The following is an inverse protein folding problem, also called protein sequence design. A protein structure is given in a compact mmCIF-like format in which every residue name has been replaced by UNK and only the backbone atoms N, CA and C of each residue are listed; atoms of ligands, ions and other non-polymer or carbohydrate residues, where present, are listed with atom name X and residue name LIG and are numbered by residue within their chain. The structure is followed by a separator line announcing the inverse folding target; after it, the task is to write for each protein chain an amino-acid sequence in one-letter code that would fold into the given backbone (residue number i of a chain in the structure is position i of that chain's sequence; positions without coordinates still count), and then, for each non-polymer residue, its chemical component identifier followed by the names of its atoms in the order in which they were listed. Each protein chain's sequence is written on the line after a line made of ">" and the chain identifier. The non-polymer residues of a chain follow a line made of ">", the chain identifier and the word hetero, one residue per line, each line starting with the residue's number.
data_IF_342374096825
#
_entry.id   IF_342374096825
#
_cell.length_a   1.000
_cell.length_b   1.000
_cell.length_c   1.000
_cell.angle_alpha   90.00
_cell.angle_beta   90.00
_cell.angle_gamma   90.00
#
_symmetry.space_group_name_H-M   'P 1'
#
loop_
_entity.id
_entity.type
_entity.pdbx_description
1 polymer ?
#
# COMPACT_ATOMS: atom_id res chain seq x y z
N UNK A 1 -10.34 -4.29 24.30
CA UNK A 1 -9.77 -3.48 24.20
C UNK A 1 -8.39 -2.96 23.15
N UNK A 2 -8.69 -2.13 21.94
CA UNK A 2 -8.03 -1.71 21.01
C UNK A 2 -6.65 -1.09 22.11
N UNK A 3 -5.21 -1.61 21.02
CA UNK A 3 -4.07 -0.86 21.99
C UNK A 3 -4.36 0.63 21.37
N UNK A 4 -3.70 1.13 22.02
CA UNK A 4 -3.13 2.65 21.60
C UNK A 4 -1.93 2.36 20.53
N UNK A 5 -1.68 3.33 19.63
CA UNK A 5 -0.32 3.20 18.48
C UNK A 5 0.25 3.18 19.33
N UNK A 6 0.65 3.79 20.27
CA UNK A 6 2.09 3.79 20.89
C UNK A 6 2.23 2.33 21.32
N UNK A 7 1.59 1.53 21.73
CA UNK A 7 1.99 -0.04 22.20
C UNK A 7 1.68 -0.83 21.01
N UNK A 8 1.06 -0.11 19.94
CA UNK A 8 1.86 -1.01 18.63
C UNK A 8 2.75 -0.71 18.29
N UNK A 9 3.38 -2.01 17.67
CA UNK A 9 4.79 -2.13 17.17
C UNK A 9 4.47 -1.01 16.05
N UNK A 10 5.45 -0.05 15.32
CA UNK A 10 5.77 0.81 14.26
C UNK A 10 7.00 0.44 13.58
N UNK A 11 6.75 0.48 12.77
CA UNK A 11 8.02 -0.06 11.22
C UNK A 11 7.70 1.00 9.85
N UNK A 12 9.09 1.69 9.63
CA UNK A 12 8.82 1.65 8.44
C UNK A 12 9.74 1.22 7.12
N UNK A 13 9.71 0.69 6.61
CA UNK A 13 10.74 0.44 5.70
C UNK A 13 11.03 0.82 3.96
N UNK A 14 11.92 1.03 3.16
CA UNK A 14 11.78 1.96 2.63
C UNK A 14 12.57 0.43 1.30
N UNK A 15 12.09 0.58 0.54
CA UNK A 15 12.81 -0.50 -0.79
C UNK A 15 13.17 0.17 -2.00
N UNK A 16 12.36 0.81 -2.89
CA UNK A 16 12.77 1.26 -3.90
C UNK A 16 12.42 2.89 -4.37
N UNK A 17 13.13 3.88 -5.16
CA UNK A 17 12.26 5.43 -5.89
C UNK A 17 11.48 5.48 -4.86
N UNK A 18 10.12 5.51 -5.16
CA UNK A 18 8.91 5.97 -4.35
C UNK A 18 8.47 4.78 -3.00
N UNK A 19 8.84 3.43 -3.46
CA UNK A 19 8.14 2.10 -2.53
C UNK A 19 8.70 2.22 -0.84
N UNK A 20 7.64 2.58 -0.15
CA UNK A 20 7.73 2.22 1.07
C UNK A 20 6.75 1.44 1.89
N UNK A 21 6.97 0.54 2.75
CA UNK A 21 5.79 0.10 3.56
C UNK A 21 5.60 0.68 5.15
N UNK A 22 4.65 0.49 5.83
CA UNK A 22 4.53 1.37 7.36
C UNK A 22 3.58 -0.22 7.98
N UNK A 23 4.39 -0.47 8.57
CA UNK A 23 3.59 -1.71 9.78
C UNK A 23 2.84 -0.90 11.24
N UNK A 24 1.64 -0.95 11.46
CA UNK A 24 1.24 -0.73 12.97
C UNK A 24 0.76 -1.73 13.35
N UNK A 25 1.32 -2.44 14.23
CA UNK A 25 1.17 -3.50 15.01
C UNK A 25 0.49 -4.80 13.81
N UNK A 26 -0.42 -5.62 13.34
CA UNK A 26 -0.76 -6.60 13.03
C UNK A 26 -1.05 -6.13 10.80
N UNK A 27 -1.03 -4.94 10.78
CA UNK A 27 -1.32 -4.14 9.82
C UNK A 27 -0.41 -3.51 9.23
N UNK A 28 -0.21 -3.83 7.70
CA UNK A 28 0.63 -3.45 6.84
C UNK A 28 0.44 -2.77 5.53
N UNK A 29 0.99 -1.40 5.42
CA UNK A 29 0.11 -0.18 4.14
C UNK A 29 1.41 -0.10 3.35
N UNK A 30 1.39 -0.83 2.01
CA UNK A 30 2.53 -0.38 0.96
C UNK A 30 2.39 0.30 0.44
N UNK A 31 3.24 0.91 0.53
CA UNK A 31 3.05 2.56 -0.94
C UNK A 31 4.14 1.82 -2.26
N UNK A 32 3.35 2.09 -3.38
CA UNK A 32 4.04 2.28 -4.58
C UNK A 32 5.53 1.31 -4.66
N UNK A 33 4.65 0.26 -4.24
CA UNK A 33 6.49 -1.04 -4.68
C UNK A 33 6.64 -0.90 -5.65
N UNK A 34 7.83 -1.27 -6.27
CA UNK A 34 8.87 -1.67 -7.57
C UNK A 34 10.15 -2.37 -6.92
N UNK A 35 10.09 -3.05 -7.60
CA UNK A 35 11.19 -3.87 -7.47
C UNK A 35 12.22 -3.57 -8.15
N UNK A 36 12.47 -2.46 -9.26
CA UNK A 36 13.26 -1.86 -10.01
C UNK A 36 13.43 -2.42 -11.46
N UNK A 37 14.01 -2.19 -12.42
CA UNK A 37 13.94 -2.17 -13.76
C UNK A 37 14.95 -3.62 -13.52
N UNK A 38 14.43 -4.45 -14.24
CA UNK A 38 15.03 -5.63 -14.67
C UNK A 38 15.21 -6.75 -12.98
N UNK A 39 14.30 -6.49 -12.43
CA UNK A 39 14.15 -6.71 -10.51
C UNK A 39 15.63 -6.46 -10.07
N UNK A 40 15.90 -5.33 -10.24
CA UNK A 40 17.36 -4.72 -9.34
C UNK A 40 17.13 -4.84 -7.86
N UNK A 41 16.49 -4.81 -7.47
CA UNK A 41 16.31 -4.56 -6.09
C UNK A 41 16.88 -5.66 -5.27
N UNK A 42 17.40 -5.46 -4.03
CA UNK A 42 18.12 -6.30 -3.59
C UNK A 42 17.01 -7.33 -2.93
N UNK A 43 17.29 -9.16 -2.86
CA UNK A 43 16.38 -10.12 -3.26
C UNK A 43 16.60 -10.11 -1.21
N UNK A 44 17.02 -9.44 -0.59
CA UNK A 44 17.30 -10.02 0.85
C UNK A 44 16.20 -8.37 1.04
N UNK A 45 15.80 -7.48 0.92
CA UNK A 45 14.09 -6.54 0.95
C UNK A 45 13.21 -7.09 0.28
N UNK A 46 13.12 -7.35 -1.00
CA UNK A 46 11.71 -7.31 -1.54
C UNK A 46 11.12 -8.18 -0.72
N UNK A 47 9.62 -7.83 -0.87
CA UNK A 47 8.27 -8.75 -0.18
C UNK A 47 7.83 -9.55 -1.27
N UNK A 48 7.86 -10.73 -0.05
CA UNK A 48 7.49 -12.22 -0.29
C UNK A 48 6.65 -12.67 0.34
N UNK A 49 5.82 -13.18 -0.32
CA UNK A 49 4.40 -13.64 0.04
C UNK A 49 4.34 -14.30 1.26
N UNK A 50 5.66 -15.29 1.61
CA UNK A 50 6.22 -15.76 3.07
C UNK A 50 5.92 -14.75 4.13
N UNK A 51 6.20 -13.46 4.01
CA UNK A 51 6.58 -12.31 5.19
C UNK A 51 5.26 -11.91 5.42
N UNK A 52 4.12 -11.62 3.98
CA UNK A 52 2.84 -11.38 4.24
C UNK A 52 1.85 -12.17 5.38
N UNK A 53 2.06 -12.77 5.69
CA UNK A 53 1.57 -14.05 6.41
C UNK A 53 1.48 -13.99 7.76
N UNK A 54 2.03 -12.81 8.29
CA UNK A 54 2.28 -12.36 9.43
C UNK A 54 1.32 -11.71 10.29
N UNK A 55 0.54 -10.83 9.24
CA UNK A 55 0.44 -9.86 8.92
C UNK A 55 -1.88 -10.06 8.89
N UNK A 56 -2.64 -9.33 9.38
CA UNK A 56 -3.78 -9.50 9.73
C UNK A 56 -4.63 -8.98 8.34
N UNK A 57 -4.11 -7.68 8.28
CA UNK A 57 -4.37 -6.61 7.09
C UNK A 57 -3.36 -6.51 6.26
N UNK A 58 -3.35 -5.85 4.96
CA UNK A 58 -2.43 -5.73 4.18
C UNK A 58 -3.35 -5.18 3.06
N UNK A 59 -2.50 -3.78 2.77
CA UNK A 59 -3.18 -2.69 1.75
C UNK A 59 -2.54 -2.44 1.27
N UNK A 60 -2.37 -2.14 -0.04
CA UNK A 60 -1.45 -2.08 -1.27
C UNK A 60 -2.07 -0.70 -1.95
N UNK A 61 -1.29 0.37 -1.94
CA UNK A 61 -1.52 1.50 -2.50
C UNK A 61 -0.69 1.93 -3.73
N UNK A 62 -1.60 2.36 -4.89
CA UNK A 62 -0.77 2.13 -6.08
C UNK A 62 -1.33 3.47 -6.75
N UNK A 63 -0.18 5.02 -6.55
CA UNK A 63 -0.49 6.37 -6.53
C UNK A 63 -0.50 6.43 -8.33
N UNK A 64 -0.24 6.25 -9.23
CA UNK A 64 0.41 6.01 -10.44
C UNK A 64 0.19 4.90 -11.48
N UNK A 65 -0.10 5.19 -12.42
CA UNK A 65 -0.19 3.80 -13.86
C UNK A 65 1.42 3.58 -14.07
N UNK A 66 2.18 4.24 -13.83
CA UNK A 66 3.61 4.31 -13.97
C UNK A 66 4.17 3.37 -13.46
N UNK A 67 5.60 2.35 -14.16
CA UNK A 67 5.94 1.23 -13.91
C UNK A 67 6.77 1.71 -12.69
N UNK A 68 7.13 2.68 -12.58
CA UNK A 68 7.78 3.16 -11.40
C UNK A 68 7.25 3.09 -10.21
N UNK A 69 6.07 2.71 -9.88
CA UNK A 69 4.48 2.91 -9.11
C UNK A 69 3.84 1.53 -8.97
N UNK A 70 3.73 0.79 -10.10
CA UNK A 70 2.74 -0.46 -10.01
C UNK A 70 3.43 -1.65 -10.61
N UNK A 71 4.16 -2.15 -9.87
CA UNK A 71 4.57 -3.41 -10.33
C UNK A 71 3.78 -4.56 -9.87
N UNK A 72 3.59 -5.29 -11.12
CA UNK A 72 2.56 -6.31 -11.34
C UNK A 72 2.84 -7.15 -10.84
N UNK A 73 3.98 -7.44 -9.61
CA UNK A 73 4.70 -8.93 -8.76
C UNK A 73 3.26 -8.03 -7.36
N UNK A 74 2.97 -7.04 -7.40
CA UNK A 74 1.66 -7.15 -6.29
C UNK A 74 0.36 -7.58 -6.69
N UNK A 75 -0.14 -7.82 -7.68
CA UNK A 75 -0.60 -8.55 -7.57
C UNK A 75 -1.24 -10.23 -7.54
N UNK A 76 0.27 -10.54 -7.68
CA UNK A 76 0.69 -12.08 -7.80
C UNK A 76 0.54 -12.55 -6.26
N UNK A 77 0.57 -11.55 -5.17
CA UNK A 77 0.52 -12.04 -3.79
C UNK A 77 -0.72 -12.32 -3.14
N UNK A 78 -1.80 -11.70 -4.42
CA UNK A 78 -3.64 -12.14 -3.77
C UNK A 78 -3.44 -13.35 -4.04
N UNK A 79 -2.54 -14.08 -5.13
CA UNK A 79 -2.88 -15.46 -5.03
C UNK A 79 -2.95 -16.79 -4.48
N UNK A 80 -2.14 -16.14 -3.37
CA UNK A 80 -1.98 -17.11 -2.32
C UNK A 80 -2.72 -16.97 -1.22
N UNK A 81 -3.96 -16.59 -1.57
CA UNK A 81 -5.15 -16.31 -0.71
C UNK A 81 -4.78 -14.98 0.79
N UNK A 82 -3.77 -14.39 0.29
CA UNK A 82 -3.74 -12.94 1.70
C UNK A 82 -4.78 -12.25 1.90
N UNK A 83 -4.63 -11.83 2.85
CA UNK A 83 -5.59 -10.66 3.48
C UNK A 83 -5.54 -9.25 2.59
N UNK A 84 -4.96 -9.13 1.51
CA UNK A 84 -4.93 -7.43 0.64
C UNK A 84 -6.14 -7.41 0.57
N UNK A 85 -5.69 -6.28 0.44
CA UNK A 85 -6.79 -4.75 -0.21
C UNK A 85 -6.16 -3.97 -1.22
N UNK A 86 -6.21 -3.85 -2.23
CA UNK A 86 -5.70 -2.67 -3.45
C UNK A 86 -6.31 -1.57 -3.32
N UNK A 87 -5.71 -0.38 -3.21
CA UNK A 87 -6.09 1.24 -3.24
C UNK A 87 -5.70 1.93 -4.59
N UNK A 88 -6.26 1.95 -5.86
CA UNK A 88 -5.56 2.29 -6.65
C UNK A 88 -5.96 3.37 -7.15
N UNK A 89 -5.17 4.93 -7.79
CA UNK A 89 -5.63 5.77 -8.14
C UNK A 89 -6.42 5.44 -9.30
N UNK A 90 -7.26 6.97 -9.74
CA UNK A 90 -8.38 6.97 -10.72
C UNK A 90 -8.19 6.50 -12.04
N UNK A 91 -6.74 6.72 -12.74
CA UNK A 91 -5.94 6.52 -13.29
C UNK A 91 -5.04 5.72 -14.06
N UNK A 92 -5.57 4.20 -13.22
CA UNK A 92 -5.20 3.01 -13.90
C UNK A 92 -5.83 3.01 -14.87
N UNK A 93 -5.29 1.21 -15.68
CA UNK A 93 -6.17 0.88 -17.11
C UNK A 93 -7.70 0.43 -16.58
N UNK A 94 -8.76 0.35 -17.30
CA UNK A 94 -9.97 -0.61 -17.15
C UNK A 94 -9.53 -2.18 -16.80
N UNK A 95 -9.94 -2.76 -16.27
CA UNK A 95 -9.94 -3.88 -15.03
C UNK A 95 -9.12 -4.21 -14.20
N UNK A 96 -7.96 -3.12 -13.95
CA UNK A 96 -7.20 -3.09 -12.75
C UNK A 96 -7.56 -3.26 -11.08
N UNK A 97 -7.18 -4.54 -10.64
CA UNK A 97 -7.91 -5.12 -9.41
C UNK A 97 -7.67 -3.89 -8.34
N UNK A 98 -8.76 -3.32 -7.72
CA UNK A 98 -8.71 -2.68 -6.48
C UNK A 98 -9.75 -1.14 -6.30
N UNK A 99 -9.98 -1.10 -5.37
CA UNK A 99 -10.57 0.44 -5.29
C UNK A 99 -10.30 1.22 -5.93
N UNK A 100 -10.82 2.42 -6.74
CA UNK A 100 -10.35 3.11 -7.41
C UNK A 100 -10.51 4.40 -6.26
N UNK A 101 -9.38 5.54 -6.26
CA UNK A 101 -10.01 6.84 -5.76
C UNK A 101 -9.36 7.55 -6.73
N UNK A 102 -10.08 8.86 -6.74
CA UNK A 102 -10.15 9.53 -7.98
C UNK A 102 -9.17 10.90 -6.64
N UNK A 103 -8.56 12.18 -7.47
CA UNK A 103 -8.67 13.41 -6.18
C UNK A 103 -9.77 13.74 -5.60
N UNK A 104 -9.62 13.89 -4.36
CA UNK A 104 -10.65 14.91 -3.03
C UNK A 104 -11.55 13.29 -2.92
N UNK A 105 -11.97 12.16 -3.25
CA UNK A 105 -12.52 11.22 -3.14
C UNK A 105 -11.72 10.06 -1.56
N UNK A 106 -12.48 10.02 -0.66
CA UNK A 106 -12.12 9.66 0.55
C UNK A 106 -12.78 8.07 0.94
N UNK A 107 -12.64 7.42 1.68
CA UNK A 107 -13.27 5.76 1.70
C UNK A 107 -12.68 5.41 3.19
N UNK A 108 -13.25 5.58 4.02
CA UNK A 108 -13.49 4.19 5.17
C UNK A 108 -13.29 2.84 5.31
N UNK A 109 -12.02 2.29 5.69
CA UNK A 109 -11.60 1.03 5.49
C UNK A 109 -11.89 0.14 6.55
N UNK A 110 -11.43 0.65 7.15
CA UNK A 110 -12.22 -0.09 8.77
C UNK A 110 -12.44 0.77 10.01
N UNK A 111 -13.01 0.76 10.85
CA UNK A 111 -13.15 1.53 11.77
C UNK A 111 -12.01 2.20 12.53
N UNK A 112 -10.76 1.96 12.27
CA UNK A 112 -9.83 2.78 12.22
C UNK A 112 -8.89 3.09 11.45
N UNK A 113 -9.38 2.70 10.53
CA UNK A 113 -8.42 2.95 9.12
C UNK A 113 -9.43 3.84 7.70
N UNK A 114 -8.73 5.13 7.64
CA UNK A 114 -9.31 5.70 6.69
C UNK A 114 -8.18 6.47 5.08
N UNK A 115 -8.74 6.80 3.93
CA UNK A 115 -7.73 7.17 3.19
C UNK A 115 -8.48 8.29 2.62
N UNK A 116 -7.84 9.46 2.22
CA UNK A 116 -8.86 10.61 1.21
C UNK A 116 -7.39 10.15 0.31
N UNK A 117 -7.22 10.77 -1.06
CA UNK A 117 -6.81 10.71 -2.04
C UNK A 117 -6.91 12.38 -2.27
N UNK A 118 -5.70 12.76 -2.75
CA UNK A 118 -5.23 14.08 -3.07
C UNK A 118 -4.73 14.56 -4.73
N UNK A 119 -4.93 15.38 -5.29
CA UNK A 119 -3.99 16.07 -6.56
C UNK A 119 -2.50 16.21 -6.42
N UNK A 120 -2.37 15.12 -7.11
CA UNK A 120 -0.58 14.64 -6.95
C UNK A 120 -0.26 15.89 -8.30
N UNK A 121 1.03 16.43 -8.49
CA UNK A 121 1.89 16.74 -9.32
C UNK A 121 2.52 16.22 -10.52
N UNK A 122 1.75 14.88 -10.19
CA UNK A 122 1.80 14.09 -12.45
C UNK A 122 0.43 13.45 -12.26
N UNK A 123 0.70 12.54 -13.29
CA UNK A 123 -0.57 11.66 -13.29
C UNK A 123 -1.12 10.44 -12.06
N UNK A 124 -2.23 10.60 -11.50
CA UNK A 124 -2.76 9.82 -10.41
C UNK A 124 -3.16 10.32 -8.90
N UNK A 125 -2.56 10.38 -7.86
CA UNK A 125 -3.01 10.81 -7.08
C UNK A 125 -2.09 10.78 -5.80
N UNK A 126 -2.10 11.38 -4.57
CA UNK A 126 -1.90 11.08 -3.48
C UNK A 126 -2.38 10.57 -2.50
N UNK A 127 -1.50 9.97 -1.59
CA UNK A 127 -2.60 9.38 -0.33
C UNK A 127 -2.62 9.95 1.06
N UNK A 128 -3.27 10.09 1.72
CA UNK A 128 -3.28 10.61 2.95
C UNK A 128 -4.02 9.28 3.73
N UNK A 129 -3.44 8.40 4.20
CA UNK A 129 -3.97 6.94 5.28
C UNK A 129 -3.97 7.57 6.67
N UNK A 130 -5.29 8.08 7.54
CA UNK A 130 -4.97 7.66 9.12
C UNK A 130 -5.37 6.84 9.36
N UNK A 131 -4.60 6.31 10.31
CA UNK A 131 -4.57 4.77 10.58
C UNK A 131 -4.26 4.46 12.26
N UNK A 132 -5.18 4.14 13.07
CA UNK A 132 -4.95 4.08 14.71
C UNK A 132 -4.48 5.56 15.22
N UNK A 133 -4.67 6.54 14.78
CA UNK A 133 -4.37 7.74 15.47
C UNK A 133 -2.97 8.20 14.32
N UNK A 134 -2.60 7.82 13.68
CA UNK A 134 -1.44 7.87 12.64
C UNK A 134 -2.03 8.71 11.20
N UNK A 135 -1.26 9.26 10.51
CA UNK A 135 -1.16 10.19 9.59
C UNK A 135 0.27 9.78 8.83
N UNK A 136 -0.36 9.02 7.43
CA UNK A 136 0.92 8.61 7.04
C UNK A 136 0.88 8.98 5.27
#
# INVERSE_FOLDING_TARGET
>A
MEASVLEKQLKIVYYYNSGFSVQVGSTLFIFDYWEGENRSLSASVRIRPELLKAYERIYVFISHAHPDHLDPVVYTWAKEGLPITYIVSSDMPIGTIGKRLAPLQEKQLTQDIWVKAYQSTDLGVAFLVEAYGLRI
#
